data_IF_623037087895
#
_entry.id   IF_623037087895
#
_cell.length_a   1.000
_cell.length_b   1.000
_cell.length_c   1.000
_cell.angle_alpha   90.00
_cell.angle_beta   90.00
_cell.angle_gamma   90.00
#
_symmetry.space_group_name_H-M   'P 1'
#
loop_
_entity.id
_entity.type
_entity.pdbx_description
1 polymer ?
#
# COMPACT_ATOMS: atom_id res chain seq x y z
N UNK A 1 0.40 -10.35 59.65
CA UNK A 1 -0.89 -10.18 59.49
C UNK A 1 -0.78 -10.13 57.76
N UNK A 2 0.31 -10.81 56.88
CA UNK A 2 -0.88 -12.04 56.83
C UNK A 2 -0.04 -13.51 56.56
N UNK A 3 -0.74 -14.07 56.99
CA UNK A 3 0.19 -15.66 56.58
C UNK A 3 -0.47 -16.61 55.36
N UNK A 4 0.47 -16.75 54.71
CA UNK A 4 0.17 -17.61 53.40
C UNK A 4 0.46 -19.27 53.47
N UNK A 5 -0.73 -20.06 53.58
CA UNK A 5 -0.98 -21.35 54.30
C UNK A 5 -0.51 -22.35 52.75
N UNK A 6 0.69 -22.66 52.38
CA UNK A 6 0.52 -23.97 51.51
C UNK A 6 0.23 -24.98 51.79
N UNK A 7 -0.46 -25.68 51.03
CA UNK A 7 -1.58 -27.07 51.93
C UNK A 7 -1.08 -28.62 50.47
N UNK A 8 0.24 -29.04 51.08
CA UNK A 8 0.23 -30.17 50.36
C UNK A 8 -0.02 -31.37 51.03
N UNK A 9 -0.83 -32.01 49.98
CA UNK A 9 -1.63 -33.36 50.05
C UNK A 9 -2.45 -33.83 48.82
N UNK A 10 -2.26 -34.17 47.61
CA UNK A 10 -2.90 -35.70 47.43
C UNK A 10 -2.24 -36.71 46.35
N UNK A 11 -1.47 -37.64 46.27
CA UNK A 11 -0.56 -38.76 45.41
C UNK A 11 -1.53 -39.23 44.54
N UNK A 12 -0.96 -39.66 43.44
CA UNK A 12 -1.19 -40.26 42.34
C UNK A 12 -2.73 -41.50 42.19
N UNK A 13 -3.13 -41.44 41.02
CA UNK A 13 -3.43 -42.39 40.42
C UNK A 13 -3.26 -42.39 39.10
N UNK A 14 -2.63 -43.44 38.42
CA UNK A 14 -1.86 -43.60 37.56
C UNK A 14 -2.98 -44.52 36.62
N UNK A 15 -3.52 -44.69 35.55
CA UNK A 15 -4.31 -46.00 34.63
C UNK A 15 -4.24 -45.37 32.70
N UNK A 16 -3.40 -45.92 32.56
CA UNK A 16 -3.44 -46.29 31.10
C UNK A 16 -4.95 -46.42 30.79
N UNK A 17 -5.16 -45.84 29.29
CA UNK A 17 -6.25 -46.81 28.10
C UNK A 17 -5.47 -46.00 26.67
N UNK A 18 -4.76 -47.06 26.61
CA UNK A 18 -4.91 -47.45 25.11
C UNK A 18 -5.42 -46.47 23.87
N UNK A 19 -4.77 -46.54 22.69
CA UNK A 19 -5.03 -45.55 21.38
C UNK A 19 -6.15 -46.41 20.51
N UNK A 20 -6.54 -45.85 20.21
CA UNK A 20 -7.28 -46.01 19.10
C UNK A 20 -7.40 -45.08 17.77
N UNK A 21 -6.48 -45.65 16.42
CA UNK A 21 -6.20 -44.94 16.04
C UNK A 21 -7.19 -45.18 14.61
N UNK A 22 -7.75 -44.02 14.19
CA UNK A 22 -9.17 -44.22 13.18
C UNK A 22 -8.19 -44.20 11.89
N UNK A 23 -8.51 -45.14 11.39
CA UNK A 23 -7.81 -45.27 9.87
C UNK A 23 -9.11 -44.44 9.05
N UNK A 24 -8.55 -43.50 8.32
CA UNK A 24 -9.21 -42.56 7.16
C UNK A 24 -9.06 -43.48 5.80
N UNK A 25 -9.71 -44.19 5.20
CA UNK A 25 -9.41 -44.41 3.73
C UNK A 25 -9.09 -43.97 2.75
N UNK A 26 -8.07 -43.85 1.98
CA UNK A 26 -7.50 -42.77 0.76
C UNK A 26 -9.11 -43.60 -0.01
N UNK A 27 -9.30 -42.53 -0.80
CA UNK A 27 -9.78 -43.33 -2.32
C UNK A 27 -8.84 -42.76 -3.22
N UNK A 28 -8.97 -44.16 -3.84
CA UNK A 28 -7.88 -44.37 -4.89
C UNK A 28 -8.08 -43.05 -6.15
N UNK A 29 -6.70 -43.41 -6.69
CA UNK A 29 -6.31 -42.51 -8.01
C UNK A 29 -7.20 -43.38 -9.25
N UNK A 30 -7.74 -42.70 -9.96
CA UNK A 30 -7.90 -42.85 -11.41
C UNK A 30 -7.30 -42.25 -12.08
N UNK A 31 -6.16 -43.11 -12.72
CA UNK A 31 -5.58 -42.34 -14.14
C UNK A 31 -6.36 -42.71 -14.89
N UNK A 32 -6.91 -41.00 -15.40
CA UNK A 32 -7.23 -41.12 -16.70
C UNK A 32 -6.59 -39.97 -17.82
N UNK A 33 -5.58 -40.80 -18.54
CA UNK A 33 -4.94 -40.22 -19.81
C UNK A 33 -6.26 -39.76 -20.30
N UNK A 34 -5.68 -38.13 -19.97
CA UNK A 34 -6.55 -37.43 -21.52
C UNK A 34 -5.49 -36.50 -22.33
N UNK A 35 -5.48 -37.32 -23.64
CA UNK A 35 -4.20 -37.01 -24.87
C UNK A 35 -5.57 -35.49 -24.74
N UNK A 36 -5.20 -33.97 -24.57
CA UNK A 36 -5.92 -33.03 -24.60
C UNK A 36 -4.96 -31.91 -25.19
N UNK A 37 -4.50 -31.79 -26.60
CA UNK A 37 -3.77 -30.92 -27.23
C UNK A 37 -4.46 -29.58 -26.70
N UNK A 38 -3.73 -29.38 -25.53
CA UNK A 38 -4.02 -27.70 -25.67
C UNK A 38 -3.34 -26.59 -26.21
N UNK A 39 -3.45 -26.10 -27.18
CA UNK A 39 -2.74 -24.97 -27.75
C UNK A 39 -2.12 -24.34 -26.75
N UNK A 40 -1.00 -23.83 -27.01
CA UNK A 40 0.06 -22.56 -26.09
C UNK A 40 -0.35 -21.69 -26.30
N UNK A 41 -1.53 -21.18 -25.09
CA UNK A 41 -1.75 -19.73 -25.24
C UNK A 41 -0.64 -19.24 -24.71
N UNK A 42 -0.40 -17.94 -25.72
CA UNK A 42 0.44 -16.50 -25.63
C UNK A 42 0.78 -16.43 -24.54
N UNK A 43 1.75 -16.83 -23.68
CA UNK A 43 2.11 -16.92 -22.75
C UNK A 43 3.17 -15.55 -22.64
N UNK A 44 2.68 -14.43 -22.40
CA UNK A 44 3.19 -13.10 -22.35
C UNK A 44 4.29 -13.27 -21.10
N UNK A 45 5.82 -13.08 -22.04
CA UNK A 45 6.66 -12.93 -21.51
C UNK A 45 7.21 -12.35 -20.42
N UNK A 46 7.65 -13.50 -19.28
CA UNK A 46 7.79 -13.23 -17.62
C UNK A 46 9.03 -12.13 -17.86
N UNK A 47 8.43 -10.93 -16.74
CA UNK A 47 9.59 -10.14 -16.65
C UNK A 47 10.40 -10.35 -15.64
N UNK A 48 11.73 -10.95 -15.55
CA UNK A 48 12.61 -11.47 -14.50
C UNK A 48 13.58 -10.42 -13.84
N UNK A 49 13.98 -9.45 -14.35
CA UNK A 49 14.94 -8.26 -14.15
C UNK A 49 14.62 -7.05 -13.46
N UNK A 50 15.33 -6.45 -13.00
CA UNK A 50 15.06 -5.26 -12.23
C UNK A 50 15.56 -3.92 -13.10
N UNK A 51 15.24 -2.69 -12.39
CA UNK A 51 15.76 -1.47 -13.20
C UNK A 51 16.94 -1.38 -12.73
N UNK A 52 18.12 -0.82 -13.85
CA UNK A 52 19.50 -0.94 -13.37
C UNK A 52 19.83 1.45 -12.92
N UNK A 53 20.58 1.26 -12.89
CA UNK A 53 20.98 3.21 -12.32
C UNK A 53 20.72 4.01 -13.42
N UNK A 54 21.39 3.53 -14.41
CA UNK A 54 21.63 4.12 -15.63
C UNK A 54 20.18 4.46 -16.31
N UNK A 55 19.02 3.50 -16.46
CA UNK A 55 18.19 3.51 -16.86
C UNK A 55 17.43 4.24 -16.24
N UNK A 56 17.46 4.04 -14.42
CA UNK A 56 16.45 5.18 -14.00
C UNK A 56 17.02 6.76 -14.04
N UNK A 57 18.27 6.80 -14.12
CA UNK A 57 18.97 8.24 -15.02
C UNK A 57 18.46 9.13 -16.28
N UNK A 58 18.11 8.24 -16.42
CA UNK A 58 16.97 8.73 -18.10
C UNK A 58 15.97 8.89 -18.34
N UNK A 59 15.22 8.69 -16.64
CA UNK A 59 13.79 8.78 -16.62
C UNK A 59 13.58 10.21 -16.07
N UNK A 60 12.73 10.83 -16.77
CA UNK A 60 11.81 12.64 -16.25
C UNK A 60 10.78 11.70 -15.57
N UNK A 61 10.35 12.37 -14.34
CA UNK A 61 9.01 12.64 -13.43
C UNK A 61 7.35 12.43 -14.18
N UNK A 62 7.93 12.86 -15.41
CA UNK A 62 6.38 12.91 -16.50
C UNK A 62 6.56 11.51 -16.99
N UNK A 63 7.43 11.29 -17.64
CA UNK A 63 7.76 9.45 -18.08
C UNK A 63 7.63 8.55 -16.74
N UNK A 64 7.68 9.16 -15.50
CA UNK A 64 7.54 7.92 -14.79
C UNK A 64 5.93 7.91 -14.35
N UNK A 65 5.37 9.21 -14.25
CA UNK A 65 3.96 9.54 -14.04
C UNK A 65 3.11 8.69 -14.85
N UNK A 66 3.66 9.02 -16.24
CA UNK A 66 2.65 7.94 -17.24
C UNK A 66 3.25 6.48 -17.00
N UNK A 67 4.27 6.08 -17.12
CA UNK A 67 4.49 4.76 -16.41
C UNK A 67 3.69 4.28 -15.73
N UNK A 68 3.09 4.61 -14.48
CA UNK A 68 2.33 4.24 -13.88
C UNK A 68 0.77 4.49 -13.67
N UNK A 69 0.71 5.46 -15.03
CA UNK A 69 -1.17 5.67 -15.40
C UNK A 69 -1.47 4.58 -16.67
N UNK A 70 0.06 4.01 -17.37
CA UNK A 70 -0.58 3.34 -17.93
C UNK A 70 -0.60 1.82 -17.25
N UNK A 71 0.06 1.12 -16.17
CA UNK A 71 -0.15 0.35 -15.26
C UNK A 71 -1.34 -0.01 -14.28
N UNK A 72 -1.80 0.93 -14.20
CA UNK A 72 -3.13 1.30 -13.32
C UNK A 72 -4.23 0.65 -14.57
N UNK A 73 -3.88 1.52 -15.95
CA UNK A 73 -4.77 1.01 -17.23
C UNK A 73 -4.69 -0.82 -17.57
N UNK A 74 -3.44 -1.26 -17.29
CA UNK A 74 -3.40 -2.53 -17.19
C UNK A 74 -3.85 -3.57 -15.87
N UNK A 75 -3.99 -2.53 -14.70
CA UNK A 75 -4.57 -3.37 -13.38
C UNK A 75 -6.06 -3.46 -13.99
N UNK A 76 -6.78 -2.31 -14.06
CA UNK A 76 -8.04 -2.37 -14.30
C UNK A 76 -8.49 -3.39 -15.28
N UNK A 77 -7.51 -3.15 -16.76
CA UNK A 77 -8.35 -4.35 -17.70
C UNK A 77 -8.22 -5.71 -17.26
N UNK A 78 -7.20 -6.19 -16.81
CA UNK A 78 -6.87 -7.31 -15.63
C UNK A 78 -5.54 -8.22 -16.45
N UNK A 79 -4.78 -7.22 -17.45
CA UNK A 79 -3.71 -7.62 -18.00
C UNK A 79 -2.22 -7.52 -17.25
N UNK A 80 -2.48 -7.45 -16.11
CA UNK A 80 -0.75 -7.31 -15.18
C UNK A 80 0.26 -8.18 -16.04
N UNK A 81 1.48 -7.77 -15.66
CA UNK A 81 2.66 -8.58 -16.28
C UNK A 81 2.99 -9.55 -15.61
N UNK A 82 3.26 -10.42 -15.92
CA UNK A 82 3.93 -11.32 -14.99
C UNK A 82 5.55 -11.78 -15.00
N UNK A 83 6.08 -11.66 -13.46
CA UNK A 83 6.69 -11.61 -13.18
C UNK A 83 7.34 -12.73 -12.28
N UNK A 84 8.56 -12.98 -12.24
CA UNK A 84 9.28 -13.65 -11.44
C UNK A 84 9.56 -12.87 -9.97
N UNK A 85 9.05 -12.68 -8.90
CA UNK A 85 9.49 -12.04 -8.02
C UNK A 85 10.60 -12.77 -7.13
N UNK A 86 10.60 -13.98 -7.07
CA UNK A 86 11.53 -14.87 -6.43
C UNK A 86 13.07 -13.97 -7.21
N UNK A 87 13.38 -14.16 -7.97
CA UNK A 87 14.26 -13.60 -8.78
C UNK A 87 14.67 -12.14 -8.52
N UNK A 88 13.54 -11.72 -8.92
CA UNK A 88 13.72 -10.09 -8.88
C UNK A 88 14.28 -9.49 -7.31
N UNK A 89 13.86 -10.38 -6.39
CA UNK A 89 14.33 -10.02 -5.27
C UNK A 89 15.64 -10.34 -5.02
N UNK A 90 16.35 -11.71 -5.18
CA UNK A 90 17.96 -11.96 -5.38
C UNK A 90 18.54 -11.14 -6.11
N UNK A 91 18.06 -10.39 -7.35
CA UNK A 91 18.63 -9.37 -8.52
C UNK A 91 18.61 -7.91 -7.72
N UNK A 92 17.63 -7.68 -6.73
CA UNK A 92 17.43 -6.30 -6.11
C UNK A 92 18.67 -6.33 -5.00
N UNK A 93 18.64 -7.23 -4.28
CA UNK A 93 19.18 -7.40 -3.32
C UNK A 93 20.97 -6.83 -3.25
N UNK A 94 21.46 -6.44 -4.38
CA UNK A 94 22.87 -6.11 -4.76
C UNK A 94 22.33 -4.24 -4.78
N UNK A 95 21.08 -4.11 -4.74
CA UNK A 95 20.55 -2.51 -5.02
C UNK A 95 19.67 -2.25 -5.80
N UNK A 96 18.62 -1.02 -5.42
CA UNK A 96 17.10 -0.53 -6.44
C UNK A 96 17.39 0.75 -6.39
N UNK A 97 16.96 0.55 -7.54
CA UNK A 97 16.67 2.12 -8.32
C UNK A 97 15.11 2.45 -8.53
N UNK A 98 14.59 3.12 -7.69
CA UNK A 98 12.83 2.56 -7.70
C UNK A 98 12.47 4.33 -8.34
N UNK A 99 11.82 4.18 -9.33
CA UNK A 99 11.22 5.06 -10.52
C UNK A 99 10.64 6.02 -9.34
N UNK A 100 9.70 5.75 -8.68
CA UNK A 100 8.50 6.37 -7.56
C UNK A 100 9.21 6.38 -6.39
N UNK A 101 8.49 7.02 -5.48
CA UNK A 101 7.90 6.81 -4.20
C UNK A 101 6.33 7.55 -3.92
N UNK A 102 5.74 6.43 -3.32
CA UNK A 102 4.11 6.48 -3.15
C UNK A 102 3.99 6.16 -1.88
N UNK A 103 3.18 7.53 -1.25
CA UNK A 103 2.75 7.08 -0.08
C UNK A 103 1.07 6.82 -0.18
N UNK A 104 0.59 5.15 0.28
CA UNK A 104 -0.42 4.95 0.83
C UNK A 104 -1.13 4.70 1.75
N UNK A 105 -2.40 4.69 1.68
CA UNK A 105 -2.74 3.81 3.21
C UNK A 105 -2.15 2.56 3.36
N UNK A 106 -2.73 2.23 5.00
CA UNK A 106 -2.46 0.63 5.72
C UNK A 106 -3.45 -0.15 4.90
N UNK A 107 -4.78 -0.16 4.46
CA UNK A 107 -5.94 -0.50 3.56
C UNK A 107 -4.53 -1.74 2.75
N UNK A 108 -5.00 -2.91 3.39
CA UNK A 108 -4.48 -4.24 2.22
C UNK A 108 -5.17 -4.53 1.09
N UNK A 109 -6.05 -4.36 0.93
CA UNK A 109 -7.31 -3.82 -0.29
C UNK A 109 -6.72 -3.27 -1.79
N UNK A 110 -5.66 -2.37 -1.26
CA UNK A 110 -4.91 -1.51 -2.11
C UNK A 110 -3.72 -2.28 -2.27
N UNK A 111 -2.97 -3.40 -3.15
CA UNK A 111 -1.84 -3.82 -3.64
C UNK A 111 -1.25 -3.03 -4.32
N UNK A 112 -0.02 -1.64 -3.79
CA UNK A 112 -0.17 -0.30 -4.72
C UNK A 112 1.02 -1.02 -6.43
N UNK A 113 2.12 -1.78 -5.74
CA UNK A 113 2.47 -2.93 -6.74
C UNK A 113 1.41 -3.17 -8.25
N UNK A 114 1.15 -4.21 -7.83
CA UNK A 114 -0.22 -4.38 -8.88
C UNK A 114 -0.87 -3.11 -9.01
N UNK A 115 -1.37 -2.41 -8.15
CA UNK A 115 -2.45 -1.21 -9.18
C UNK A 115 -1.71 -0.26 -9.71
N UNK A 116 -0.23 -0.30 -10.05
CA UNK A 116 0.75 0.49 -10.60
C UNK A 116 1.39 -0.52 -11.52
N UNK A 117 1.36 -1.91 -11.53
CA UNK A 117 1.51 -3.29 -12.47
C UNK A 117 3.49 -2.89 -12.53
N UNK A 118 3.98 -2.51 -10.98
CA UNK A 118 5.55 -2.62 -10.83
C UNK A 118 5.96 -3.93 -10.61
N UNK A 119 6.66 -4.31 -10.62
CA UNK A 119 7.41 -5.23 -10.00
C UNK A 119 8.71 -4.70 -8.61
N UNK A 120 9.81 -6.03 -8.01
CA UNK A 120 10.27 -5.64 -6.91
C UNK A 120 11.24 -4.99 -7.52
N UNK A 121 12.10 -3.93 -6.49
CA UNK A 121 12.53 -2.43 -6.77
C UNK A 121 12.30 -1.30 -7.76
N UNK A 122 10.85 -1.35 -8.36
CA UNK A 122 10.51 -0.45 -9.39
C UNK A 122 9.44 0.48 -8.83
N UNK A 123 9.39 0.59 -7.51
CA UNK A 123 8.66 1.64 -6.76
C UNK A 123 9.02 1.56 -4.57
N UNK A 124 9.38 2.74 -4.41
CA UNK A 124 9.15 2.42 -3.11
C UNK A 124 7.67 2.92 -2.80
N UNK A 125 6.95 1.94 -1.53
CA UNK A 125 5.95 2.50 -0.66
C UNK A 125 6.09 2.56 0.49
N UNK A 126 5.33 3.76 0.71
CA UNK A 126 5.23 3.67 2.53
C UNK A 126 3.29 4.23 2.37
N UNK A 127 3.19 3.10 3.94
CA UNK A 127 1.86 2.69 4.58
C UNK A 127 1.98 3.24 5.73
N UNK A 128 0.44 4.38 5.77
CA UNK A 128 -0.06 4.78 7.01
C UNK A 128 -1.54 4.68 6.83
N UNK A 129 -2.56 4.52 8.35
CA UNK A 129 -3.49 4.45 8.03
C UNK A 129 -4.26 6.00 7.58
N UNK A 130 -4.89 6.44 6.54
CA UNK A 130 -5.32 7.99 6.09
C UNK A 130 -4.11 8.41 5.62
N UNK A 131 -3.01 8.03 4.88
CA UNK A 131 -2.03 8.23 3.88
C UNK A 131 -1.93 9.83 4.60
N UNK A 132 -0.98 10.04 5.57
CA UNK A 132 -0.58 11.41 5.65
C UNK A 132 1.01 11.09 5.92
N UNK A 133 1.46 12.46 5.80
CA UNK A 133 3.17 12.45 5.99
C UNK A 133 3.66 12.34 7.84
N UNK A 134 4.46 12.09 7.94
CA UNK A 134 5.18 12.49 9.34
C UNK A 134 6.37 12.02 9.32
N UNK A 135 7.61 12.06 10.58
CA UNK A 135 9.06 12.60 10.05
C UNK A 135 9.69 11.15 9.45
N UNK A 136 8.90 10.22 10.28
CA UNK A 136 9.79 9.04 9.43
C UNK A 136 8.81 8.92 7.59
N UNK A 137 8.22 9.03 7.51
CA UNK A 137 7.76 8.93 6.26
C UNK A 137 8.64 9.81 5.33
N UNK A 138 8.65 11.19 5.73
CA UNK A 138 9.42 12.05 4.92
C UNK A 138 10.93 11.80 4.83
N UNK A 139 10.96 11.22 5.89
CA UNK A 139 12.62 10.64 5.54
C UNK A 139 12.79 9.90 4.80
N UNK A 140 11.49 9.07 4.57
CA UNK A 140 11.86 7.73 4.01
C UNK A 140 11.91 8.42 2.01
N UNK A 141 10.48 9.49 2.11
CA UNK A 141 10.91 9.87 0.84
C UNK A 141 11.94 11.01 0.46
N UNK A 142 12.45 11.47 1.48
CA UNK A 142 14.09 12.09 1.12
C UNK A 142 15.06 11.05 0.91
N UNK A 143 14.95 9.95 1.32
CA UNK A 143 16.00 8.89 1.04
C UNK A 143 15.35 8.29 -0.67
N UNK A 144 14.18 8.24 -0.56
CA UNK A 144 13.81 7.57 -2.18
C UNK A 144 14.32 8.50 -3.07
N UNK A 145 14.16 9.99 -3.36
CA UNK A 145 14.22 10.96 -4.18
C UNK A 145 15.81 11.36 -4.13
N UNK A 146 16.34 11.70 -3.20
CA UNK A 146 17.70 12.42 -3.17
C UNK A 146 19.10 11.33 -3.00
N UNK A 147 18.56 10.18 -2.68
CA UNK A 147 19.68 8.85 -2.25
C UNK A 147 19.30 8.37 -3.18
N UNK A 148 18.68 7.79 -3.41
CA UNK A 148 17.78 6.45 -4.36
C UNK A 148 17.67 7.27 -5.82
N UNK A 149 17.27 8.45 -5.80
CA UNK A 149 17.12 8.95 -7.28
C UNK A 149 15.87 8.72 -7.99
N UNK A 150 14.89 8.35 -7.18
CA UNK A 150 12.94 8.23 -7.32
C UNK A 150 12.83 9.86 -8.29
N UNK A 151 12.07 9.63 -9.17
CA UNK A 151 11.65 11.32 -9.92
C UNK A 151 10.15 11.14 -9.68
N UNK A 152 9.65 10.97 -8.95
CA UNK A 152 8.02 11.11 -8.67
C UNK A 152 7.79 10.68 -7.05
N UNK A 153 7.38 11.69 -6.41
CA UNK A 153 6.52 11.28 -5.06
C UNK A 153 5.07 10.89 -5.60
N UNK A 154 4.56 10.03 -5.26
CA UNK A 154 2.65 9.61 -5.15
C UNK A 154 1.84 10.24 -3.77
N UNK A 155 1.00 10.41 -3.96
CA UNK A 155 0.25 10.42 -2.64
C UNK A 155 -1.32 10.09 -2.97
N UNK A 156 -1.46 8.53 -2.29
CA UNK A 156 -2.23 7.28 -3.18
C UNK A 156 -3.62 7.60 -1.84
N UNK A 157 -4.70 8.63 -1.86
CA UNK A 157 -6.07 8.45 -1.42
C UNK A 157 -6.82 7.05 -2.16
N UNK A 158 -7.84 7.01 -1.53
CA UNK A 158 -8.98 6.29 -1.89
C UNK A 158 -9.74 6.40 -1.03
N UNK A 159 -11.18 5.29 -2.01
CA UNK A 159 -12.49 5.42 -1.65
C UNK A 159 -12.86 4.74 -0.40
N UNK A 160 -13.64 5.25 0.19
CA UNK A 160 -14.05 4.61 1.76
C UNK A 160 -13.04 4.31 2.74
N UNK A 161 -11.94 4.92 3.25
CA UNK A 161 -11.06 4.70 3.58
C UNK A 161 -11.43 5.20 5.55
N UNK A 162 -11.56 4.05 5.90
CA UNK A 162 -11.20 3.84 7.61
C UNK A 162 -11.32 4.86 8.46
N UNK A 163 -9.68 5.08 8.04
CA UNK A 163 -8.79 6.35 9.02
C UNK A 163 -9.99 7.72 8.46
N UNK A 164 -10.52 7.85 7.39
CA UNK A 164 -10.97 9.24 6.81
C UNK A 164 -12.13 9.07 7.71
N UNK A 165 -13.15 7.92 8.07
CA UNK A 165 -14.19 7.79 8.83
C UNK A 165 -14.11 7.73 9.99
N UNK A 166 -12.89 7.30 10.76
CA UNK A 166 -12.83 7.77 12.01
C UNK A 166 -12.51 9.11 12.17
N UNK A 167 -11.50 9.55 11.24
CA UNK A 167 -11.39 11.30 11.55
C UNK A 167 -12.78 11.86 11.78
N UNK A 168 -13.74 12.04 10.67
CA UNK A 168 -15.14 12.34 10.25
C UNK A 168 -15.80 12.50 11.80
N UNK A 169 -15.99 10.89 12.54
CA UNK A 169 -16.46 10.19 13.44
C UNK A 169 -16.09 11.08 14.89
N UNK A 170 -15.27 11.46 14.86
CA UNK A 170 -14.24 11.85 15.79
C UNK A 170 -14.44 10.97 16.97
N UNK A 171 -13.45 9.77 16.59
CA UNK A 171 -12.83 8.51 17.41
C UNK A 171 -11.70 9.02 17.89
N UNK A 172 -12.08 8.56 19.44
CA UNK A 172 -11.48 8.57 20.45
C UNK A 172 -10.78 7.10 20.82
N UNK A 173 -9.84 6.64 20.55
CA UNK A 173 -9.12 4.92 20.69
C UNK A 173 -7.92 4.85 20.83
N UNK A 174 -6.69 5.36 21.82
CA UNK A 174 -5.63 4.85 21.92
C UNK A 174 -4.74 5.73 21.53
N UNK A 175 -3.39 5.36 20.75
CA UNK A 175 -2.73 6.05 19.75
C UNK A 175 -3.55 6.10 18.55
N UNK A 176 -4.76 5.87 18.06
CA UNK A 176 -5.81 5.69 16.93
C UNK A 176 -6.08 7.39 16.98
N UNK A 177 -6.63 7.90 18.17
CA UNK A 177 -6.93 9.24 18.45
C UNK A 177 -5.73 10.50 17.70
N UNK A 178 -4.51 10.20 18.65
CA UNK A 178 -3.37 11.26 18.14
C UNK A 178 -2.87 10.77 16.04
N UNK A 179 -3.28 9.64 15.63
CA UNK A 179 -2.79 9.60 14.20
C UNK A 179 -3.84 10.28 13.55
N UNK A 180 -5.28 9.88 14.03
CA UNK A 180 -6.52 10.57 13.01
C UNK A 180 -6.35 12.14 13.17
N UNK A 181 -5.88 12.93 14.45
CA UNK A 181 -5.36 13.91 14.75
C UNK A 181 -4.29 14.72 13.14
N UNK A 182 -4.04 13.94 12.17
CA UNK A 182 -3.43 14.58 11.43
C UNK A 182 -4.24 14.31 9.60
N UNK A 183 -4.87 13.80 10.24
CA UNK A 183 -6.32 14.22 9.28
C UNK A 183 -7.42 15.03 9.15
N UNK A 184 -7.42 15.27 10.47
CA UNK A 184 -8.52 16.27 11.18
C UNK A 184 -8.51 17.67 10.56
N UNK A 185 -7.34 18.05 10.10
CA UNK A 185 -7.08 19.23 8.77
C UNK A 185 -7.96 19.36 8.16
N UNK A 186 -8.08 18.28 7.38
CA UNK A 186 -8.58 18.08 6.07
C UNK A 186 -10.70 18.11 6.17
N UNK A 187 -10.63 17.51 7.59
CA UNK A 187 -12.60 17.67 7.89
C UNK A 187 -12.64 19.45 8.31
N UNK A 188 -11.32 20.03 9.07
CA UNK A 188 -11.84 20.97 9.69
C UNK A 188 -12.05 22.20 8.31
N UNK A 189 -11.42 22.05 7.03
CA UNK A 189 -11.40 22.43 6.02
C UNK A 189 -12.86 22.99 5.07
N UNK A 190 -13.35 21.41 5.51
CA UNK A 190 -15.17 21.93 5.56
C UNK A 190 -16.25 21.96 6.37
N UNK A 191 -15.55 22.78 7.56
CA UNK A 191 -16.53 23.52 8.82
C UNK A 191 -17.38 23.83 8.36
N UNK A 192 -17.77 25.05 7.44
CA UNK A 192 -19.08 25.39 7.04
C UNK A 192 -19.56 24.39 5.49
N UNK A 193 -19.44 23.69 5.04
CA UNK A 193 -20.14 22.80 4.70
C UNK A 193 -21.92 22.34 5.16
N UNK A 194 -22.68 22.35 4.53
CA UNK A 194 -23.84 22.51 4.72
C UNK A 194 -25.11 21.38 4.86
N UNK A 195 -24.51 20.20 4.63
CA UNK A 195 -24.52 19.02 4.50
C UNK A 195 -24.03 17.84 5.74
N UNK A 196 -24.77 17.08 5.90
CA UNK A 196 -24.58 15.66 6.41
C UNK A 196 -22.68 15.61 6.79
N UNK A 197 -21.92 16.39 8.41
CA UNK A 197 -21.01 15.74 8.19
C UNK A 197 -20.44 14.46 8.94
N UNK A 198 -20.74 13.56 8.65
CA UNK A 198 -21.08 11.81 8.81
C UNK A 198 -19.91 11.01 7.88
N UNK A 199 -19.53 9.97 8.61
CA UNK A 199 -18.91 9.05 7.90
C UNK A 199 -20.21 8.36 7.02
N UNK A 200 -21.21 8.27 7.32
CA UNK A 200 -22.57 7.56 6.92
C UNK A 200 -22.40 8.88 5.25
N UNK A 201 -22.35 9.83 5.05
CA UNK A 201 -22.49 10.31 3.90
C UNK A 201 -21.30 10.17 2.97
N UNK A 202 -21.53 9.82 2.00
CA UNK A 202 -20.67 9.36 1.03
C UNK A 202 -19.53 10.61 0.57
N UNK A 203 -20.69 11.51 0.10
CA UNK A 203 -19.67 12.19 -0.51
C UNK A 203 -18.95 13.12 0.22
N UNK A 204 -19.14 13.29 1.48
CA UNK A 204 -18.69 14.56 2.62
C UNK A 204 -17.14 13.51 3.06
N UNK A 205 -17.59 12.12 2.64
CA UNK A 205 -15.92 11.11 3.14
C UNK A 205 -15.56 11.61 2.07
N UNK A 206 -15.77 11.46 0.65
CA UNK A 206 -14.94 11.84 -0.90
C UNK A 206 -14.43 12.92 -0.86
N UNK A 207 -15.15 13.74 -0.19
CA UNK A 207 -14.67 15.81 -0.43
C UNK A 207 -13.45 15.70 0.52
N UNK A 208 -13.71 14.70 2.43
CA UNK A 208 -12.55 14.68 3.01
C UNK A 208 -11.04 13.92 2.19
N UNK A 209 -11.43 13.00 1.49
CA UNK A 209 -10.50 11.77 1.10
C UNK A 209 -9.61 12.89 0.39
N UNK A 210 -10.10 13.39 -0.84
CA UNK A 210 -9.67 14.81 -1.92
C UNK A 210 -8.30 15.37 -1.06
N UNK A 211 -9.14 15.93 0.26
CA UNK A 211 -8.75 17.41 0.48
C UNK A 211 -7.89 16.62 1.44
N UNK A 212 -7.51 15.38 2.12
CA UNK A 212 -6.59 15.17 2.62
C UNK A 212 -5.39 14.51 1.97
N UNK A 213 -5.52 14.50 0.70
CA UNK A 213 -4.57 13.93 -0.22
C UNK A 213 -3.54 15.44 -0.73
N UNK A 214 -4.41 16.14 -1.21
CA UNK A 214 -3.79 17.64 -1.03
C UNK A 214 -3.53 18.21 0.22
N UNK A 215 -3.65 18.12 1.18
CA UNK A 215 -3.48 18.49 2.38
C UNK A 215 -1.69 18.17 2.77
N UNK A 216 -1.84 17.08 2.99
CA UNK A 216 -0.88 15.63 2.65
C UNK A 216 0.49 16.40 1.62
N UNK A 217 0.08 16.54 0.11
CA UNK A 217 1.16 17.16 -0.88
C UNK A 217 1.36 18.83 -0.22
N UNK A 218 0.53 19.50 -0.12
CA UNK A 218 0.73 20.54 0.83
C UNK A 218 1.86 20.42 1.78
N UNK A 219 1.94 19.58 2.90
CA UNK A 219 2.92 19.65 4.27
C UNK A 219 4.07 18.84 3.36
N UNK A 220 4.09 17.88 2.80
CA UNK A 220 5.35 17.60 1.96
C UNK A 220 6.14 18.40 1.58
N UNK A 221 5.82 19.11 0.74
CA UNK A 221 6.41 20.89 0.31
C UNK A 221 6.50 21.48 1.55
N UNK A 222 5.83 21.77 2.82
CA UNK A 222 6.37 22.72 3.66
C UNK A 222 7.68 21.90 4.76
N UNK A 223 7.34 21.01 5.33
CA UNK A 223 7.79 20.06 5.80
C UNK A 223 9.62 19.30 5.31
N UNK A 224 9.20 19.14 4.16
CA UNK A 224 10.44 18.87 3.32
C UNK A 224 11.23 20.02 2.36
N UNK A 225 11.90 20.60 2.91
CA UNK A 225 12.76 22.26 2.02
C UNK A 225 13.92 21.10 0.92
N UNK A 226 14.21 19.30 1.06
CA UNK A 226 15.12 18.87 0.31
C UNK A 226 14.18 18.35 -1.13
N UNK A 227 12.83 17.89 -0.76
CA UNK A 227 11.61 17.34 -1.85
C UNK A 227 11.25 18.87 -2.64
N UNK A 228 10.99 19.89 -1.62
CA UNK A 228 10.42 21.05 -2.51
C UNK A 228 11.45 21.72 -3.51
N UNK A 229 12.99 21.75 -2.87
CA UNK A 229 13.90 22.09 -4.08
C UNK A 229 13.96 21.09 -5.57
N UNK A 230 14.20 19.64 -5.19
CA UNK A 230 13.81 18.89 -6.34
C UNK A 230 12.64 19.31 -7.09
N UNK A 231 11.71 19.13 -6.51
CA UNK A 231 10.62 19.52 -7.64
C UNK A 231 10.62 20.62 -7.93
N UNK A 232 10.80 22.24 -7.77
CA UNK A 232 10.80 23.52 -8.04
C UNK A 232 12.09 23.46 -9.15
N UNK A 233 13.38 22.64 -9.12
CA UNK A 233 14.18 22.09 -9.78
C UNK A 233 13.41 21.26 -11.14
N UNK A 234 12.65 20.47 -10.77
CA UNK A 234 12.39 19.30 -12.07
C UNK A 234 12.87 18.17 -12.02
N UNK A 235 13.37 17.74 -11.30
CA UNK A 235 14.19 16.56 -11.01
C UNK A 235 13.38 15.63 -10.07
N UNK A 236 11.81 15.90 -9.60
CA UNK A 236 11.10 15.03 -9.70
C UNK A 236 9.53 15.90 -9.46
N UNK A 237 8.41 15.37 -9.21
CA UNK A 237 7.60 15.47 -9.42
C UNK A 237 6.55 15.20 -7.78
N UNK A 238 5.39 16.09 -7.66
CA UNK A 238 4.92 15.67 -6.55
C UNK A 238 3.39 15.37 -6.64
N UNK A 239 2.54 14.33 -6.45
CA UNK A 239 1.23 14.47 -7.44
C UNK A 239 0.38 13.84 -6.27
N UNK A 240 -0.78 14.01 -6.57
CA UNK A 240 -2.05 12.95 -5.98
C UNK A 240 -3.11 12.55 -6.50
N UNK A 241 -3.33 11.34 -6.36
CA UNK A 241 -4.93 10.43 -7.35
C UNK A 241 -5.28 9.90 -5.68
N UNK A 242 -6.67 9.49 -6.35
CA UNK A 242 -7.76 9.08 -5.84
C UNK A 242 -8.03 6.93 -5.89
N UNK A 243 -7.67 6.05 -5.57
CA UNK A 243 -8.03 4.77 -6.18
C UNK A 243 -9.58 4.53 -5.72
N UNK A 244 -10.26 4.21 -6.71
CA UNK A 244 -11.61 3.37 -6.87
C UNK A 244 -11.70 2.17 -6.47
N UNK A 245 -12.15 1.63 -5.19
CA UNK A 245 -12.45 0.55 -4.73
C UNK A 245 -12.90 -0.69 -5.68
N UNK A 246 -13.94 0.05 -6.42
CA UNK A 246 -14.80 -0.81 -6.88
C UNK A 246 -13.88 -1.17 -8.62
N UNK A 247 -13.50 0.08 -9.05
CA UNK A 247 -13.31 -0.28 -10.62
C UNK A 247 -11.47 -0.52 -10.94
N UNK A 248 -10.83 0.01 -9.67
CA UNK A 248 -9.46 -0.69 -9.70
C UNK A 248 -8.40 0.71 -9.71
N UNK A 249 -9.24 1.92 -10.60
CA UNK A 249 -8.91 3.20 -11.56
C UNK A 249 -8.49 4.14 -10.45
N UNK A 250 -7.00 5.01 -10.82
CA UNK A 250 -6.64 5.90 -10.15
C UNK A 250 -6.75 7.13 -10.98
N UNK A 251 -7.86 7.74 -10.51
CA UNK A 251 -7.35 9.52 -10.89
C UNK A 251 -6.96 10.30 -10.49
N UNK A 252 -6.14 10.81 -11.15
CA UNK A 252 -5.34 11.71 -10.40
C UNK A 252 -6.27 13.19 -10.21
N UNK A 253 -5.82 13.74 -8.68
CA UNK A 253 -6.40 15.14 -8.81
C UNK A 253 -5.05 16.13 -9.51
N UNK A 254 -5.90 17.21 -10.15
CA UNK A 254 -6.08 18.16 -11.06
C UNK A 254 -5.32 19.56 -10.00
N UNK A 255 -4.33 19.90 -9.71
CA UNK A 255 -3.77 21.14 -8.58
C UNK A 255 -4.53 22.46 -9.19
#
# INVERSE_FOLDING_TARGET
MIRMSLNPLWICCLLMFLFTACTQEQPAASTATDSGSSTVDDVKPLVNRVLTQEEQAELTPDQVLTLLKEGNQRFVAGTLTARDHSKQVRDAALGQYPKAVILSCLDSRIPVEDVFDRGIGDIFVARVAGNFENTDILGSMEFACKVSGSKLVFVLGHESCGAIRGAIDGVELGNITAMLANIKPAVDHFKDYAGDKTSQNPEFVKMVTKQNVLATIDRIRTNSPILKEMELQGDIKIVGGIYNMDTGEVTLLEE
#
